data_IF_958379777264
#
_entry.id   IF_958379777264
#
_cell.length_a   1.000
_cell.length_b   1.000
_cell.length_c   1.000
_cell.angle_alpha   90.00
_cell.angle_beta   90.00
_cell.angle_gamma   90.00
#
_symmetry.space_group_name_H-M   'P 1'
#
loop_
_entity.id
_entity.type
_entity.pdbx_description
1 polymer ?
#
# COMPACT_ATOMS: atom_id res chain seq x y z
N UNK A 1 18.17 12.64 0.32
CA UNK A 1 18.78 11.83 0.84
C UNK A 1 18.58 11.11 1.82
N UNK A 2 18.90 12.47 2.71
CA UNK A 2 18.51 12.57 3.95
C UNK A 2 17.31 12.13 4.55
N UNK A 3 15.99 12.71 3.79
CA UNK A 3 14.89 12.87 3.98
C UNK A 3 14.24 11.11 3.83
N UNK A 4 14.88 10.53 3.05
CA UNK A 4 14.49 8.87 2.35
C UNK A 4 13.89 8.39 3.43
N UNK A 5 14.60 7.72 4.90
CA UNK A 5 14.07 7.31 5.53
C UNK A 5 12.54 7.34 6.18
N UNK A 6 12.70 9.22 6.57
CA UNK A 6 11.40 9.79 6.99
C UNK A 6 10.19 9.42 5.77
N UNK A 7 10.60 9.54 4.76
CA UNK A 7 9.49 9.63 3.52
C UNK A 7 8.94 7.78 3.74
N UNK A 8 10.09 7.21 3.68
CA UNK A 8 9.03 5.99 3.45
C UNK A 8 8.51 5.46 4.73
N UNK A 9 8.61 6.21 5.98
CA UNK A 9 7.64 6.41 7.15
C UNK A 9 6.27 6.51 6.85
N UNK A 10 6.18 7.98 6.23
CA UNK A 10 5.04 9.09 6.02
C UNK A 10 4.37 8.00 4.48
N UNK A 11 5.30 7.47 3.55
CA UNK A 11 5.10 6.49 2.39
C UNK A 11 3.82 5.48 3.03
N UNK A 12 4.79 4.82 3.62
CA UNK A 12 3.90 3.59 4.69
C UNK A 12 2.64 4.09 5.09
N UNK A 13 2.42 4.98 6.14
CA UNK A 13 1.03 5.70 6.68
C UNK A 13 0.38 6.14 5.49
N UNK A 14 0.51 6.73 4.59
CA UNK A 14 -0.09 7.33 3.58
C UNK A 14 -0.98 5.83 3.17
N UNK A 15 -0.47 4.09 2.48
CA UNK A 15 -0.91 3.50 2.26
C UNK A 15 -2.05 2.57 3.41
N UNK A 16 -1.40 2.74 4.88
CA UNK A 16 -2.45 2.53 5.96
C UNK A 16 -3.50 3.51 6.00
N UNK A 17 -3.06 4.56 5.77
CA UNK A 17 -4.74 5.71 5.80
C UNK A 17 -5.41 4.83 4.69
N UNK A 18 -5.58 4.35 4.06
CA UNK A 18 -6.55 3.90 2.95
C UNK A 18 -7.26 2.95 3.34
N UNK A 19 -6.40 1.72 4.41
CA UNK A 19 -6.82 0.62 4.87
C UNK A 19 -7.53 0.98 5.97
N UNK A 20 -7.15 1.90 6.49
CA UNK A 20 -7.93 2.63 7.94
C UNK A 20 -9.76 3.41 7.74
N UNK A 21 -9.32 3.80 5.89
CA UNK A 21 -10.82 4.49 5.93
C UNK A 21 -11.20 3.81 5.38
N UNK A 22 -11.48 3.03 4.39
CA UNK A 22 -11.64 1.47 4.19
C UNK A 22 -12.38 0.89 5.45
N UNK A 23 -12.17 0.41 6.67
CA UNK A 23 -12.48 0.06 7.69
C UNK A 23 -11.36 -1.49 7.47
N UNK A 24 -10.88 -1.54 7.18
CA UNK A 24 -10.15 -3.02 6.84
C UNK A 24 -9.09 -3.10 7.76
N UNK A 25 -8.68 -4.56 8.62
CA UNK A 25 -8.37 -4.47 9.94
C UNK A 25 -6.38 -5.51 9.30
N UNK A 26 -5.47 -4.68 9.32
CA UNK A 26 -4.57 -5.13 8.86
C UNK A 26 -3.42 -4.98 9.90
N UNK A 27 -2.38 -5.47 9.19
CA UNK A 27 -0.82 -5.48 10.05
C UNK A 27 0.22 -5.01 9.05
N UNK A 28 1.18 -4.61 9.95
CA UNK A 28 1.99 -3.79 8.75
C UNK A 28 2.97 -4.78 9.49
N UNK A 29 3.93 -5.57 8.31
CA UNK A 29 5.65 -6.28 8.79
C UNK A 29 6.96 -6.29 8.17
N UNK A 30 8.15 -5.30 8.99
CA UNK A 30 9.52 -4.92 8.44
C UNK A 30 9.53 -6.70 7.63
N UNK A 31 10.02 -6.44 6.39
CA UNK A 31 10.76 -7.96 5.91
C UNK A 31 12.04 -7.86 6.57
N UNK A 32 12.08 -9.48 6.33
CA UNK A 32 13.35 -9.89 6.84
C UNK A 32 14.41 -9.56 6.18
N UNK A 33 16.08 -9.54 5.88
CA UNK A 33 16.57 -10.08 4.95
C UNK A 33 16.79 -10.64 4.19
N UNK A 34 16.22 -12.28 4.00
CA UNK A 34 15.77 -12.63 2.81
C UNK A 34 15.08 -13.02 2.28
N UNK A 35 13.88 -12.08 2.51
CA UNK A 35 12.24 -11.47 2.00
C UNK A 35 12.31 -10.37 1.29
N UNK A 36 13.88 -9.66 1.01
CA UNK A 36 13.31 -8.17 0.42
C UNK A 36 14.02 -8.27 -1.12
N UNK A 37 13.02 -7.66 -1.30
CA UNK A 37 13.46 -7.79 -3.26
C UNK A 37 14.54 -6.96 -3.33
N UNK A 38 15.21 -7.34 -4.46
CA UNK A 38 16.68 -7.74 -5.23
C UNK A 38 17.08 -5.89 -5.33
N UNK A 39 16.09 -4.84 -5.27
CA UNK A 39 16.64 -3.45 -5.31
C UNK A 39 16.66 -2.91 -3.72
N UNK A 40 15.66 -3.31 -3.36
CA UNK A 40 14.92 -2.30 -2.06
C UNK A 40 16.01 -2.87 -0.94
N UNK A 41 16.69 -1.68 0.32
CA UNK A 41 17.18 -1.31 1.09
C UNK A 41 16.00 -1.72 2.51
N UNK A 42 15.20 -1.37 2.52
CA UNK A 42 14.11 -1.77 3.31
C UNK A 42 12.91 -1.84 2.96
N UNK A 43 11.74 -2.51 3.17
CA UNK A 43 10.24 -2.92 2.94
C UNK A 43 9.59 -2.97 3.77
N UNK A 44 8.13 -2.55 4.07
CA UNK A 44 7.49 -2.38 4.68
C UNK A 44 5.99 -3.52 4.27
N UNK A 45 5.66 -4.46 4.26
CA UNK A 45 4.49 -4.89 3.85
C UNK A 45 3.14 -4.48 4.64
N UNK A 46 2.07 -4.34 3.69
CA UNK A 46 0.82 -4.07 4.86
C UNK A 46 0.00 -5.63 4.12
N UNK A 47 -0.20 -6.06 5.42
CA UNK A 47 -0.95 -7.38 5.12
C UNK A 47 -2.34 -7.38 5.91
N UNK A 48 -3.77 -7.65 4.91
CA UNK A 48 -5.05 -7.36 4.97
C UNK A 48 -5.48 -8.51 5.35
N UNK A 49 -6.81 -8.40 6.54
CA UNK A 49 -6.97 -9.67 6.96
C UNK A 49 -7.94 -10.20 5.78
N UNK A 50 -7.87 -11.59 5.97
CA UNK A 50 -9.12 -12.41 4.46
C UNK A 50 -9.70 -13.18 5.45
N UNK A 51 -11.07 -13.07 5.85
CA UNK A 51 -11.85 -14.12 6.79
C UNK A 51 -11.98 -15.46 5.61
N UNK A 52 -12.51 -15.49 4.67
CA UNK A 52 -12.32 -16.54 3.96
C UNK A 52 -11.08 -17.47 4.21
N UNK A 53 -9.78 -16.72 4.19
CA UNK A 53 -8.28 -17.84 4.25
C UNK A 53 -7.86 -17.85 5.66
N UNK A 54 -8.89 -17.24 6.86
CA UNK A 54 -7.97 -17.33 8.29
C UNK A 54 -6.99 -16.57 8.57
N UNK A 55 -6.48 -15.79 7.53
CA UNK A 55 -4.86 -15.11 7.44
C UNK A 55 -4.68 -13.59 7.22
N UNK A 56 -3.63 -13.08 7.16
CA UNK A 56 -3.47 -11.90 6.60
C UNK A 56 -2.85 -12.09 5.26
N UNK A 57 -3.05 -11.56 4.16
CA UNK A 57 -2.51 -11.47 2.74
C UNK A 57 -1.51 -9.81 2.69
N UNK A 58 -0.48 -10.01 1.90
CA UNK A 58 -0.23 -8.88 1.28
C UNK A 58 -1.28 -7.84 0.57
N UNK A 59 -1.31 -6.78 0.87
CA UNK A 59 -1.99 -6.00 0.02
C UNK A 59 -1.55 -4.43 -0.25
N UNK A 60 -0.46 -3.92 0.39
CA UNK A 60 0.38 -2.95 -0.57
C UNK A 60 2.53 -3.86 0.09
N UNK A 61 3.26 -3.05 -0.57
CA UNK A 61 4.54 -3.19 -0.28
C UNK A 61 5.22 -1.81 -0.11
N UNK A 62 5.31 -1.40 0.45
CA UNK A 62 6.29 0.34 0.17
C UNK A 62 7.71 0.10 0.70
N UNK A 63 8.50 0.71 -0.30
CA UNK A 63 10.12 0.30 -0.08
C UNK A 63 11.04 1.29 -0.28
N UNK A 64 12.13 2.03 0.29
CA UNK A 64 13.11 2.37 0.14
C UNK A 64 13.63 1.83 -0.58
N UNK A 65 14.48 2.58 -1.63
CA UNK A 65 15.64 2.33 -2.12
C UNK A 65 17.32 2.51 -2.23
N UNK A 66 17.58 3.62 -1.50
CA UNK A 66 18.10 4.39 -1.42
C UNK A 66 18.79 4.89 -2.52
N UNK A 67 20.03 4.47 -3.07
CA UNK A 67 20.64 5.41 -4.09
C UNK A 67 20.48 3.89 -4.92
N UNK A 68 20.21 3.04 -4.81
CA UNK A 68 20.00 1.55 -6.35
C UNK A 68 20.09 2.22 -7.38
N UNK A 69 18.58 2.78 -7.61
CA UNK A 69 17.55 2.50 -8.82
C UNK A 69 18.36 4.22 -9.73
N UNK A 70 18.75 5.03 -8.64
CA UNK A 70 19.11 6.20 -8.91
C UNK A 70 20.34 6.24 -9.83
N UNK A 71 21.39 4.83 -9.38
CA UNK A 71 22.89 4.83 -9.63
C UNK A 71 22.50 4.15 -11.18
N UNK A 72 21.67 3.28 -11.26
CA UNK A 72 21.58 2.25 -12.31
C UNK A 72 20.74 3.40 -13.57
N UNK A 73 20.00 4.45 -13.47
CA UNK A 73 19.21 5.52 -14.14
C UNK A 73 20.02 6.67 -14.21
N UNK A 74 21.12 6.78 -13.41
CA UNK A 74 21.78 7.98 -13.71
C UNK A 74 20.49 9.00 -13.33
N UNK A 75 19.62 9.10 -12.38
CA UNK A 75 18.49 10.18 -11.85
C UNK A 75 19.88 10.80 -10.73
N UNK A 76 19.98 12.13 -10.77
CA UNK A 76 21.03 12.78 -10.17
C UNK A 76 20.21 14.29 -9.76
N UNK A 77 20.52 15.13 -8.66
CA UNK A 77 19.93 16.44 -8.25
C UNK A 77 21.00 17.36 -7.71
N UNK A 78 21.50 18.74 -8.05
CA UNK A 78 21.66 19.22 -7.57
C UNK A 78 21.75 19.82 -6.71
N UNK A 79 22.37 20.25 -4.92
CA UNK A 79 21.87 21.36 -3.90
C UNK A 79 22.22 22.45 -4.41
N UNK A 80 21.83 23.83 -4.11
CA UNK A 80 21.44 25.10 -4.15
C UNK A 80 22.92 25.14 -3.51
N UNK A 81 23.94 25.88 -4.67
CA UNK A 81 25.10 26.38 -4.08
C UNK A 81 26.20 25.42 -4.12
N UNK A 82 25.91 24.17 -4.06
CA UNK A 82 27.17 23.05 -4.26
C UNK A 82 27.92 22.88 -5.51
N UNK A 83 29.25 22.63 -5.76
CA UNK A 83 29.81 22.44 -6.76
C UNK A 83 29.42 20.67 -6.89
N UNK A 84 29.10 20.46 -7.97
CA UNK A 84 28.40 18.93 -8.66
C UNK A 84 26.98 18.28 -8.50
N UNK A 85 27.02 17.21 -8.49
CA UNK A 85 25.25 16.28 -8.35
C UNK A 85 25.68 15.31 -7.48
N UNK A 86 24.60 14.76 -6.79
CA UNK A 86 24.54 13.64 -5.97
C UNK A 86 23.82 12.71 -6.77
N UNK A 87 23.29 11.89 -5.71
CA UNK A 87 22.72 10.28 -6.72
C UNK A 87 20.92 10.78 -5.48
N UNK A 88 20.19 10.66 -6.25
CA UNK A 88 18.54 10.56 -5.52
C UNK A 88 18.57 9.16 -4.71
N UNK A 89 17.73 9.33 -3.39
CA UNK A 89 17.03 8.01 -3.19
C UNK A 89 15.53 8.09 -4.15
N UNK A 90 15.09 6.78 -3.98
CA UNK A 90 14.19 6.68 -4.69
C UNK A 90 13.31 5.85 -3.55
N UNK A 91 11.84 6.40 -3.82
CA UNK A 91 10.90 4.89 -3.36
C UNK A 91 9.75 4.90 -3.79
N UNK A 92 8.85 3.55 -3.58
CA UNK A 92 7.45 3.33 -3.99
C UNK A 92 6.49 2.88 -2.78
N UNK A 93 5.95 2.74 -3.03
CA UNK A 93 4.56 2.38 -2.41
C UNK A 93 3.29 1.78 -3.05
N UNK A 94 2.83 0.88 -2.78
CA UNK A 94 1.66 -0.14 -3.73
C UNK A 94 0.19 1.21 -2.31
N UNK A 95 -0.38 2.54 -3.06
CA UNK A 95 -1.77 2.64 -2.22
C UNK A 95 -2.94 2.69 -2.77
N UNK A 96 -3.75 0.98 -3.23
CA UNK A 96 -3.01 -0.01 -2.97
C UNK A 96 -3.20 -1.35 -4.03
N UNK A 97 -2.73 -2.33 -3.91
CA UNK A 97 -3.16 -3.05 -5.52
C UNK A 97 -4.79 -3.19 -5.27
N UNK A 98 -5.10 -2.92 -6.08
CA UNK A 98 -7.01 -2.50 -6.12
C UNK A 98 -7.63 -4.17 -6.33
N UNK A 99 -7.04 -5.17 -7.08
CA UNK A 99 -7.98 -6.42 -7.10
C UNK A 99 -7.97 -7.15 -5.73
N UNK A 100 -6.85 -7.01 -4.93
CA UNK A 100 -6.70 -7.39 -3.74
C UNK A 100 -7.17 -6.64 -2.48
N UNK A 101 -7.50 -5.08 -2.52
CA UNK A 101 -8.39 -4.50 -2.08
C UNK A 101 -10.28 -4.99 -2.11
N UNK A 102 -10.29 -4.85 -3.65
CA UNK A 102 -11.55 -5.97 -3.41
C UNK A 102 -11.89 -6.73 -3.17
N UNK A 103 -11.16 -8.09 -3.10
CA UNK A 103 -11.33 -9.14 -2.60
C UNK A 103 -11.28 -8.46 -1.16
N UNK A 104 -10.70 -7.97 -0.24
CA UNK A 104 -11.18 -7.35 1.07
C UNK A 104 -12.04 -7.08 1.45
N UNK A 105 -12.23 -6.12 0.78
CA UNK A 105 -13.75 -5.51 0.90
C UNK A 105 -14.76 -6.77 0.54
N UNK A 106 -14.74 -7.29 -0.30
CA UNK A 106 -15.75 -8.33 -0.51
C UNK A 106 -15.94 -9.56 0.61
N UNK A 107 -15.03 -9.86 0.88
CA UNK A 107 -14.79 -11.16 2.38
C UNK A 107 -15.15 -10.37 3.47
N UNK A 108 -14.68 -8.94 3.84
CA UNK A 108 -14.76 -8.50 5.30
C UNK A 108 -15.98 -7.67 5.43
N UNK A 109 -16.77 -7.13 4.45
CA UNK A 109 -17.96 -6.68 4.52
C UNK A 109 -19.60 -7.35 3.84
N UNK A 110 -18.82 -8.73 3.54
CA UNK A 110 -20.39 -9.72 3.64
C UNK A 110 -20.97 -10.00 4.31
N UNK A 111 -22.75 -9.87 4.08
CA UNK A 111 -23.42 -10.47 4.50
C UNK A 111 -24.13 -11.71 4.86
N UNK A 112 -24.98 -12.81 5.99
CA UNK A 112 -25.77 -13.88 5.58
C UNK A 112 -25.89 -14.64 4.09
N UNK A 113 -26.60 -12.98 3.98
CA UNK A 113 -27.92 -13.25 2.09
C UNK A 113 -26.82 -12.80 0.91
N UNK A 114 -25.78 -13.16 1.31
CA UNK A 114 -24.54 -12.94 0.24
C UNK A 114 -24.35 -11.34 -0.35
N UNK A 115 -24.91 -10.12 -0.04
CA UNK A 115 -25.01 -8.86 -0.36
C UNK A 115 -23.87 -8.17 0.48
N UNK A 116 -22.90 -7.27 0.17
CA UNK A 116 -22.01 -6.87 0.44
C UNK A 116 -22.30 -5.53 0.92
N UNK A 117 -21.88 -4.97 1.98
CA UNK A 117 -21.85 -3.65 2.70
C UNK A 117 -20.68 -2.71 1.82
N UNK A 118 -21.07 -1.42 1.45
CA UNK A 118 -20.01 -0.92 0.54
C UNK A 118 -19.28 -0.03 1.93
N UNK A 119 -18.55 0.06 1.84
CA UNK A 119 -17.79 1.37 3.23
C UNK A 119 -17.92 2.17 2.41
N UNK A 120 -18.46 3.87 3.80
CA UNK A 120 -18.66 4.37 3.80
C UNK A 120 -17.92 5.26 2.78
N UNK A 121 -16.54 5.05 3.20
CA UNK A 121 -15.34 6.26 1.72
C UNK A 121 -15.56 5.93 0.80
N UNK A 122 -16.09 5.20 0.32
CA UNK A 122 -16.57 4.45 -0.94
C UNK A 122 -18.22 5.01 -1.83
N UNK A 123 -18.76 5.37 -0.98
CA UNK A 123 -20.54 5.25 -1.34
C UNK A 123 -20.41 6.46 -2.03
N UNK A 124 -19.95 7.58 -2.21
CA UNK A 124 -19.80 8.69 -2.59
C UNK A 124 -19.75 8.27 -4.19
N UNK A 125 -18.48 7.76 -4.18
CA UNK A 125 -17.97 7.06 -5.58
C UNK A 125 -18.81 6.41 -6.63
N UNK A 126 -19.20 5.58 -5.41
CA UNK A 126 -20.59 4.61 -5.76
C UNK A 126 -21.99 4.93 -6.24
N UNK A 127 -22.02 6.38 -6.36
CA UNK A 127 -23.40 7.07 -6.43
C UNK A 127 -24.35 6.97 -5.30
N UNK A 128 -23.47 6.98 -4.31
CA UNK A 128 -24.87 6.94 -2.84
C UNK A 128 -25.25 5.36 -2.63
N UNK A 129 -24.85 4.05 -3.57
CA UNK A 129 -24.73 3.59 -3.43
C UNK A 129 -24.51 2.40 -1.88
N UNK A 130 -25.14 1.57 -1.23
CA UNK A 130 -24.59 1.44 0.17
C UNK A 130 -24.59 -0.14 0.06
N UNK A 131 -25.09 -1.00 -0.73
CA UNK A 131 -24.83 -2.58 -0.37
C UNK A 131 -24.87 -3.00 -2.01
N UNK A 132 -23.99 -3.52 -2.19
CA UNK A 132 -23.28 -4.62 -3.43
C UNK A 132 -24.87 -6.02 -3.49
N UNK A 133 -26.07 -5.65 -4.48
CA UNK A 133 -26.80 -7.20 -4.62
C UNK A 133 -26.73 -8.13 -5.09
N UNK A 134 -26.46 -9.26 -5.01
CA UNK A 134 -26.21 -10.30 -5.93
C UNK A 134 -27.48 -10.61 -7.22
N UNK A 135 -27.31 -11.02 -8.50
CA UNK A 135 -28.39 -11.41 -9.45
C UNK A 135 -29.92 -11.78 -8.76
N UNK A 136 -30.49 -11.29 -8.62
CA UNK A 136 -32.10 -11.29 -8.13
C UNK A 136 -32.63 -12.91 -9.05
N UNK A 137 -32.59 -13.75 -8.22
CA UNK A 137 -32.98 -14.85 -8.72
C UNK A 137 -34.11 -15.03 -9.38
#
# INVERSE_FOLDING_TARGET
PEESWDQLEVLTRNAEEILRRLGLHYRVVCLCTGDLGFSAAKTYDLEVWLPGQGLYREISSCSNFTDFQARRAGIRFKKKGAKGTELVHTLNGSGLAVGRTVVAILENYQQPDGTVIIPEALREYMGGLEVITGPIP
#
